data_IF_487280848045
#
_entry.id   IF_487280848045
#
_cell.length_a   1.000
_cell.length_b   1.000
_cell.length_c   1.000
_cell.angle_alpha   90.00
_cell.angle_beta   90.00
_cell.angle_gamma   90.00
#
_symmetry.space_group_name_H-M   'P 1'
#
loop_
_entity.id
_entity.type
_entity.pdbx_description
1 polymer ?
#
# COMPACT_ATOMS: atom_id res chain seq x y z
N UNK A 1 -23.13 -17.14 -23.69
CA UNK A 1 -21.96 -16.20 -24.33
C UNK A 1 -21.71 -15.55 -23.70
N UNK A 2 -20.23 -14.89 -23.41
CA UNK A 2 -20.05 -14.23 -21.79
C UNK A 2 -20.52 -13.02 -22.31
N UNK A 3 -20.68 -12.48 -23.19
CA UNK A 3 -20.99 -11.08 -24.32
C UNK A 3 -22.91 -11.19 -22.98
N UNK A 4 -23.75 -11.98 -22.82
CA UNK A 4 -24.75 -11.48 -22.65
C UNK A 4 -24.96 -11.94 -21.19
N UNK A 5 -24.02 -12.35 -20.42
CA UNK A 5 -23.91 -12.79 -19.05
C UNK A 5 -23.83 -11.15 -18.43
N UNK A 6 -22.71 -11.15 -18.81
CA UNK A 6 -21.95 -9.24 -18.67
C UNK A 6 -22.91 -8.20 -19.23
N UNK A 7 -23.96 -8.53 -19.93
CA UNK A 7 -24.17 -7.27 -20.31
C UNK A 7 -25.80 -7.40 -19.84
N UNK A 8 -26.36 -8.54 -19.08
CA UNK A 8 -27.26 -9.25 -17.68
C UNK A 8 -26.69 -8.51 -16.40
N UNK A 9 -25.16 -8.41 -16.50
CA UNK A 9 -24.74 -8.24 -14.82
C UNK A 9 -24.90 -6.87 -14.98
N UNK A 10 -24.06 -5.98 -15.87
CA UNK A 10 -24.60 -4.60 -15.86
C UNK A 10 -25.53 -4.00 -15.61
N UNK A 11 -26.74 -4.21 -16.21
CA UNK A 11 -27.94 -4.23 -16.37
C UNK A 11 -28.79 -4.08 -14.93
N UNK A 12 -28.06 -5.27 -14.53
CA UNK A 12 -28.73 -5.75 -12.93
C UNK A 12 -27.99 -4.76 -12.10
N UNK A 13 -26.97 -4.91 -12.14
CA UNK A 13 -25.86 -3.51 -10.96
C UNK A 13 -26.78 -2.34 -11.33
N UNK A 14 -26.89 -1.53 -12.07
CA UNK A 14 -27.21 -0.31 -12.85
C UNK A 14 -29.06 0.02 -11.98
N UNK A 15 -29.55 -1.36 -12.76
CA UNK A 15 -30.65 -1.35 -11.35
C UNK A 15 -30.58 -1.02 -10.05
N UNK A 16 -29.88 -2.35 -9.52
CA UNK A 16 -29.96 -1.97 -7.87
C UNK A 16 -28.79 -1.00 -7.64
N UNK A 17 -27.89 -0.35 -8.05
CA UNK A 17 -27.10 0.26 -7.46
C UNK A 17 -26.67 1.75 -7.74
N UNK A 18 -27.70 2.01 -9.20
CA UNK A 18 -27.74 3.31 -9.80
C UNK A 18 -25.85 4.11 -9.96
N UNK A 19 -25.16 3.44 -9.46
CA UNK A 19 -23.63 3.80 -9.47
C UNK A 19 -23.35 4.92 -10.11
N UNK A 20 -22.05 5.80 -9.86
CA UNK A 20 -21.96 7.13 -11.15
C UNK A 20 -20.67 6.35 -11.49
N UNK A 21 -19.77 5.41 -11.09
CA UNK A 21 -19.33 4.65 -12.16
C UNK A 21 -19.09 3.04 -11.54
N UNK A 22 -18.61 2.42 -12.73
CA UNK A 22 -18.69 0.79 -12.60
C UNK A 22 -17.38 0.32 -13.12
N UNK A 23 -16.47 0.63 -12.33
CA UNK A 23 -15.14 0.11 -12.05
C UNK A 23 -15.18 -1.61 -12.57
N UNK A 24 -14.36 -1.59 -13.65
CA UNK A 24 -14.23 -3.27 -14.01
C UNK A 24 -12.64 -3.60 -14.36
N UNK A 25 -12.28 -4.39 -12.98
CA UNK A 25 -10.77 -4.81 -12.86
C UNK A 25 -10.50 -5.95 -13.13
N UNK A 26 -9.81 -6.00 -14.59
CA UNK A 26 -9.44 -7.18 -15.39
C UNK A 26 -8.06 -7.43 -16.46
N UNK A 27 -7.47 -8.11 -16.67
CA UNK A 27 -6.62 -8.38 -17.53
C UNK A 27 -7.05 -7.91 -18.85
N UNK A 28 -5.88 -7.21 -19.06
CA UNK A 28 -5.89 -6.65 -20.90
C UNK A 28 -6.34 -7.37 -22.29
N UNK A 29 -6.33 -8.43 -21.77
CA UNK A 29 -6.93 -9.42 -23.06
C UNK A 29 -8.30 -9.04 -22.93
N UNK A 30 -8.98 -9.07 -22.13
CA UNK A 30 -10.57 -8.32 -22.08
C UNK A 30 -10.68 -7.07 -22.55
N UNK A 31 -10.10 -6.31 -22.80
CA UNK A 31 -10.75 -4.84 -23.49
C UNK A 31 -11.18 -5.06 -24.44
N UNK A 32 -10.87 -5.50 -25.76
CA UNK A 32 -12.43 -5.89 -27.12
C UNK A 32 -13.40 -6.24 -26.35
N UNK A 33 -13.65 -6.94 -25.01
CA UNK A 33 -15.35 -7.28 -24.41
C UNK A 33 -15.43 -6.35 -23.92
N UNK A 34 -14.74 -5.51 -23.31
CA UNK A 34 -15.94 -4.11 -23.10
C UNK A 34 -16.08 -2.99 -23.59
N UNK A 35 -15.11 -3.13 -25.00
CA UNK A 35 -15.56 -2.26 -25.94
C UNK A 35 -16.48 -2.05 -26.43
N UNK A 36 -17.13 -3.75 -26.57
CA UNK A 36 -17.93 -4.40 -27.81
C UNK A 36 -19.16 -4.15 -26.81
N UNK A 37 -18.84 -4.34 -25.27
CA UNK A 37 -20.08 -3.96 -24.34
C UNK A 37 -20.73 -2.81 -23.96
N UNK A 38 -19.74 -1.95 -24.43
CA UNK A 38 -20.51 -0.11 -24.55
C UNK A 38 -20.89 -0.08 -25.79
N UNK A 39 -20.67 -0.55 -27.10
CA UNK A 39 -20.75 -0.53 -28.29
C UNK A 39 -22.56 -1.07 -28.22
N UNK A 40 -22.72 -2.21 -27.52
CA UNK A 40 -24.07 -3.04 -27.41
C UNK A 40 -24.42 -1.98 -26.45
N UNK A 41 -24.41 -1.42 -25.44
CA UNK A 41 -24.94 -0.69 -24.79
C UNK A 41 -25.63 0.43 -25.45
N UNK A 42 -24.86 1.29 -26.30
CA UNK A 42 -25.12 2.33 -26.85
C UNK A 42 -26.70 2.00 -27.82
N UNK A 43 -25.99 1.06 -28.95
CA UNK A 43 -26.84 0.45 -29.79
C UNK A 43 -28.77 0.26 -28.87
N UNK A 44 -28.14 -0.57 -27.67
CA UNK A 44 -29.65 0.05 -26.69
C UNK A 44 -30.20 0.71 -26.23
N UNK A 45 -29.73 1.88 -26.80
CA UNK A 45 -30.32 3.60 -26.63
C UNK A 45 -29.98 3.82 -24.86
N UNK A 46 -28.86 2.94 -23.91
CA UNK A 46 -27.95 3.29 -22.80
C UNK A 46 -26.98 4.15 -23.02
N UNK A 47 -26.69 5.05 -23.29
CA UNK A 47 -25.20 5.90 -23.73
C UNK A 47 -24.80 6.38 -21.87
N UNK A 48 -25.36 6.74 -21.22
CA UNK A 48 -25.47 7.20 -20.25
C UNK A 48 -24.45 5.84 -19.18
N UNK A 49 -25.03 4.95 -19.02
CA UNK A 49 -24.74 3.63 -18.65
C UNK A 49 -23.46 2.91 -19.25
N UNK A 50 -22.96 3.16 -20.57
CA UNK A 50 -21.98 2.83 -21.10
C UNK A 50 -20.42 3.94 -20.78
N UNK A 51 -21.52 5.23 -20.58
CA UNK A 51 -20.30 6.29 -19.98
C UNK A 51 -19.57 6.08 -18.72
N UNK A 52 -20.59 5.70 -17.68
CA UNK A 52 -20.20 4.78 -16.42
C UNK A 52 -18.73 4.01 -16.33
N UNK A 53 -19.33 2.97 -17.23
CA UNK A 53 -18.19 1.72 -17.16
C UNK A 53 -16.98 2.37 -17.69
N UNK A 54 -15.94 1.48 -16.96
CA UNK A 54 -14.23 1.77 -16.91
C UNK A 54 -13.97 0.38 -16.79
N UNK A 55 -13.23 0.16 -17.64
CA UNK A 55 -12.46 -0.98 -17.56
C UNK A 55 -10.23 -0.83 -17.49
N UNK A 56 -10.61 -0.91 -16.11
CA UNK A 56 -9.24 -1.11 -15.41
C UNK A 56 -8.08 -2.42 -15.70
N UNK A 57 -7.65 -2.24 -17.09
CA UNK A 57 -6.61 -3.29 -17.24
C UNK A 57 -5.47 -3.11 -16.38
N UNK A 58 -4.93 -4.69 -16.33
CA UNK A 58 -3.93 -5.06 -16.02
C UNK A 58 -2.71 -5.98 -16.78
N UNK A 59 -1.57 -6.10 -16.27
CA UNK A 59 -0.77 -6.94 -17.05
C UNK A 59 -0.33 -8.58 -16.17
N UNK A 60 0.52 -9.07 -17.04
CA UNK A 60 0.09 -11.19 -16.28
C UNK A 60 1.82 -10.75 -14.82
N UNK A 61 1.42 -11.34 -14.31
CA UNK A 61 2.44 -12.05 -13.16
C UNK A 61 3.04 -13.23 -13.76
N UNK A 62 4.04 -13.51 -14.45
CA UNK A 62 4.83 -14.86 -14.37
C UNK A 62 4.98 -15.39 -13.36
N UNK A 63 4.79 -16.49 -13.75
CA UNK A 63 5.22 -17.90 -12.35
C UNK A 63 4.41 -17.87 -11.70
N UNK A 64 3.31 -17.00 -11.75
CA UNK A 64 2.32 -17.83 -10.17
C UNK A 64 0.72 -19.17 -11.07
N UNK A 65 0.50 -19.26 -10.03
CA UNK A 65 -1.20 -20.27 -10.45
C UNK A 65 -2.11 -19.80 -9.56
N UNK A 66 -3.48 -19.67 -9.62
CA UNK A 66 -4.88 -18.93 -8.86
C UNK A 66 -5.54 -20.15 -7.97
N UNK A 67 -4.67 -21.38 -7.57
CA UNK A 67 -5.53 -21.84 -6.62
C UNK A 67 -5.49 -21.28 -4.71
N UNK A 68 -6.20 -20.50 -4.64
CA UNK A 68 -6.42 -19.37 -3.55
C UNK A 68 -7.37 -20.10 -3.14
N UNK A 69 -7.34 -20.49 -1.43
CA UNK A 69 -8.26 -20.49 -0.24
C UNK A 69 -8.66 -19.25 0.69
N UNK A 70 -9.14 -18.07 -0.22
CA UNK A 70 -9.14 -17.23 0.69
C UNK A 70 -10.14 -16.82 1.80
N UNK A 71 -9.75 -16.94 3.17
CA UNK A 71 -9.95 -16.90 4.78
C UNK A 71 -10.00 -15.80 5.10
N UNK A 72 -8.86 -14.99 4.91
CA UNK A 72 -8.09 -13.86 5.80
C UNK A 72 -7.56 -12.47 4.78
N UNK A 73 -8.97 -11.60 3.97
CA UNK A 73 -8.35 -10.21 3.87
C UNK A 73 -9.28 -9.54 4.74
N UNK A 74 -8.81 -8.21 4.94
CA UNK A 74 -9.52 -7.29 5.91
C UNK A 74 -10.73 -6.71 5.43
N UNK A 75 -11.51 -6.19 6.10
CA UNK A 75 -12.99 -5.71 5.44
C UNK A 75 -13.14 -4.72 4.65
N UNK A 76 -11.67 -3.76 5.92
CA UNK A 76 -11.84 -2.06 5.92
C UNK A 76 -11.00 -1.81 5.17
N UNK A 77 -10.56 -1.93 4.15
CA UNK A 77 -10.02 -1.28 2.53
C UNK A 77 -10.49 -0.56 1.50
N UNK A 78 -10.29 0.64 1.66
CA UNK A 78 -10.76 1.57 0.21
C UNK A 78 -10.98 0.38 -1.14
N UNK A 79 -12.16 0.70 -1.88
CA UNK A 79 -12.53 -0.16 -2.56
C UNK A 79 -11.84 -0.51 -4.04
N UNK A 80 -10.93 1.02 -4.16
CA UNK A 80 -10.14 1.11 -5.41
C UNK A 80 -8.90 0.34 -5.41
N UNK A 81 -8.18 0.36 -4.16
CA UNK A 81 -7.00 -1.43 -3.79
C UNK A 81 -7.23 -2.86 -3.38
N UNK A 82 -8.15 -2.42 -2.96
CA UNK A 82 -8.83 -3.94 -2.57
C UNK A 82 -9.23 -4.54 -3.99
N UNK A 83 -9.50 -3.95 -5.16
CA UNK A 83 -9.63 -4.53 -6.31
C UNK A 83 -8.13 -5.12 -7.27
N UNK A 84 -6.53 -4.30 -6.38
CA UNK A 84 -5.48 -4.66 -7.54
C UNK A 84 -4.81 -6.03 -6.54
N UNK A 85 -5.36 -5.85 -5.35
CA UNK A 85 -5.05 -7.46 -4.50
C UNK A 85 -6.24 -8.32 -5.04
N UNK A 86 -6.94 -8.10 -5.32
CA UNK A 86 -7.92 -9.14 -5.92
C UNK A 86 -7.60 -9.11 -7.30
N UNK A 87 -6.77 -8.22 -8.44
CA UNK A 87 -5.75 -8.36 -9.77
C UNK A 87 -4.75 -9.43 -9.60
N UNK A 88 -4.23 -9.44 -8.45
CA UNK A 88 -3.24 -10.81 -8.10
C UNK A 88 -4.04 -12.13 -8.10
N UNK A 89 -4.87 -12.62 -7.18
CA UNK A 89 -5.60 -13.73 -7.39
C UNK A 89 -6.30 -13.53 -8.74
N UNK A 90 -6.72 -12.71 -9.72
CA UNK A 90 -7.41 -13.10 -10.93
C UNK A 90 -6.12 -12.75 -11.99
N UNK A 91 -5.39 -12.06 -12.14
CA UNK A 91 -4.58 -12.25 -13.40
C UNK A 91 -3.93 -13.66 -13.81
N UNK A 92 -3.82 -14.74 -12.46
CA UNK A 92 -3.31 -15.93 -12.89
C UNK A 92 -4.13 -16.84 -13.77
N UNK A 93 -5.38 -16.68 -13.86
CA UNK A 93 -6.38 -17.22 -14.35
C UNK A 93 -6.13 -17.92 -15.90
N UNK A 94 -5.50 -16.90 -16.73
CA UNK A 94 -5.50 -17.31 -18.13
C UNK A 94 -4.61 -18.39 -18.45
N UNK A 95 -3.88 -18.95 -17.88
CA UNK A 95 -2.76 -19.80 -18.04
C UNK A 95 -3.21 -21.44 -18.35
N UNK A 96 -4.35 -21.06 -18.93
CA UNK A 96 -4.82 -22.65 -19.82
C UNK A 96 -5.41 -22.29 -21.10
N UNK A 97 -4.71 -22.92 -22.55
CA UNK A 97 -4.94 -22.17 -24.02
C UNK A 97 -4.25 -21.70 -24.17
N UNK A 98 -3.16 -21.58 -25.02
CA UNK A 98 -2.57 -21.29 -26.41
C UNK A 98 -1.33 -20.59 -25.88
N UNK A 99 -0.15 -21.38 -26.63
CA UNK A 99 1.58 -20.96 -26.32
C UNK A 99 2.44 -21.04 -25.43
N UNK A 100 3.20 -22.35 -25.75
CA UNK A 100 4.63 -22.48 -24.68
C UNK A 100 5.63 -21.88 -25.20
N UNK A 101 6.56 -20.58 -24.61
CA UNK A 101 7.48 -20.01 -25.03
C UNK A 101 8.38 -20.30 -23.26
N UNK A 102 9.65 -20.76 -23.62
CA UNK A 102 10.01 -21.86 -22.50
C UNK A 102 11.39 -20.62 -21.44
N UNK A 103 10.70 -19.83 -20.30
CA UNK A 103 11.16 -19.91 -19.16
C UNK A 103 10.82 -20.27 -17.88
N UNK A 104 11.57 -21.25 -17.67
CA UNK A 104 11.82 -22.03 -15.82
C UNK A 104 11.61 -23.50 -16.35
N UNK A 105 13.22 -24.06 -15.68
CA UNK A 105 12.64 -25.41 -15.52
C UNK A 105 11.82 -25.88 -15.31
N UNK A 106 10.94 -26.96 -15.29
CA UNK A 106 10.19 -27.30 -14.88
C UNK A 106 8.34 -26.74 -14.94
N UNK A 107 7.56 -26.15 -16.09
CA UNK A 107 6.48 -25.94 -16.26
C UNK A 107 5.52 -26.35 -15.31
N UNK A 108 5.55 -26.17 -14.09
CA UNK A 108 4.05 -25.99 -12.91
C UNK A 108 4.14 -24.41 -12.42
N UNK A 109 2.63 -23.99 -13.07
CA UNK A 109 2.64 -23.03 -12.31
C UNK A 109 2.18 -22.94 -10.77
N UNK A 110 3.06 -22.46 -9.68
CA UNK A 110 3.09 -22.79 -8.02
C UNK A 110 1.42 -22.34 -7.73
N UNK A 111 0.82 -22.78 -6.98
CA UNK A 111 -0.11 -22.02 -6.36
C UNK A 111 -0.43 -20.75 -5.39
N UNK A 112 -0.84 -19.70 -5.41
CA UNK A 112 -0.47 -18.50 -4.47
C UNK A 112 -0.76 -18.80 -3.23
N UNK A 113 -0.84 -19.90 -2.77
CA UNK A 113 -1.34 -20.48 -1.74
C UNK A 113 0.15 -21.26 -1.56
N UNK A 114 0.70 -21.70 -1.85
CA UNK A 114 1.84 -22.18 -1.91
C UNK A 114 3.51 -21.09 -1.78
N UNK A 115 3.23 -19.91 -2.57
CA UNK A 115 3.97 -19.18 -2.90
C UNK A 115 4.00 -18.33 -1.50
N UNK A 116 2.88 -17.77 -1.08
CA UNK A 116 3.16 -17.51 0.27
C UNK A 116 3.67 -18.22 1.58
N UNK A 117 3.15 -19.32 1.70
CA UNK A 117 3.96 -19.85 2.22
C UNK A 117 5.51 -20.71 2.25
N UNK A 118 5.82 -20.24 1.22
CA UNK A 118 7.30 -20.59 0.99
C UNK A 118 7.40 -19.11 1.05
N UNK A 119 7.44 -18.21 1.24
CA UNK A 119 7.52 -16.67 1.39
C UNK A 119 7.53 -16.94 2.88
N UNK A 120 6.71 -17.46 3.76
CA UNK A 120 6.36 -17.47 5.05
C UNK A 120 7.57 -18.11 5.69
N UNK A 121 8.44 -19.34 5.18
CA UNK A 121 9.30 -19.93 5.14
C UNK A 121 10.68 -19.42 5.74
N UNK A 122 10.84 -18.31 4.46
CA UNK A 122 11.96 -17.35 4.17
C UNK A 122 11.63 -16.29 5.35
N UNK A 123 11.08 -15.80 5.20
CA UNK A 123 10.66 -14.04 6.53
C UNK A 123 10.70 -14.97 7.74
N UNK A 124 10.15 -16.16 8.41
CA UNK A 124 10.49 -17.15 9.77
C UNK A 124 12.12 -16.90 9.60
N UNK A 125 12.85 -17.88 8.60
CA UNK A 125 14.09 -17.70 8.89
C UNK A 125 14.74 -16.48 9.35
N UNK A 126 14.38 -15.62 8.48
CA UNK A 126 15.13 -14.09 8.17
C UNK A 126 15.13 -13.46 9.61
N UNK A 127 14.15 -13.83 10.55
CA UNK A 127 13.25 -13.55 11.55
C UNK A 127 14.19 -14.04 12.80
N UNK A 128 14.43 -15.33 12.78
CA UNK A 128 15.19 -16.27 13.93
C UNK A 128 16.28 -15.55 13.55
N UNK A 129 17.01 -15.53 12.26
CA UNK A 129 18.43 -15.57 12.16
C UNK A 129 18.77 -13.80 12.51
N UNK A 130 17.72 -12.99 12.94
CA UNK A 130 18.15 -11.41 12.64
C UNK A 130 18.96 -11.19 14.07
N UNK A 131 19.59 -10.66 14.50
CA UNK A 131 20.49 -10.03 15.86
C UNK A 131 19.63 -8.91 16.20
N UNK A 132 18.67 -8.75 15.52
CA UNK A 132 18.16 -6.91 15.73
C UNK A 132 17.00 -7.33 15.62
N UNK A 133 16.05 -8.10 15.31
CA UNK A 133 14.70 -8.15 15.32
C UNK A 133 14.57 -8.93 17.08
N UNK A 134 13.51 -8.13 17.63
CA UNK A 134 13.21 -8.99 19.01
C UNK A 134 11.68 -8.90 18.99
N UNK A 135 11.32 -10.33 18.95
CA UNK A 135 9.86 -11.04 19.06
C UNK A 135 10.11 -12.18 19.66
N UNK A 136 8.92 -13.14 20.17
CA UNK A 136 8.80 -14.08 20.67
C UNK A 136 8.57 -15.11 19.89
N UNK A 137 8.71 -16.17 19.89
CA UNK A 137 8.61 -17.40 19.14
C UNK A 137 7.36 -17.75 18.86
N UNK A 138 6.56 -17.32 19.56
CA UNK A 138 4.96 -17.73 19.27
C UNK A 138 4.42 -16.87 18.40
N UNK A 139 5.30 -15.39 18.19
CA UNK A 139 4.93 -14.09 17.21
C UNK A 139 5.55 -14.43 16.26
N UNK A 140 5.99 -14.94 15.95
CA UNK A 140 7.08 -15.32 13.98
C UNK A 140 6.04 -15.68 12.88
N UNK A 141 5.44 -16.54 13.32
CA UNK A 141 4.67 -17.00 12.27
C UNK A 141 3.56 -16.07 11.51
N UNK A 142 2.86 -15.40 12.62
CA UNK A 142 2.43 -14.00 12.17
C UNK A 142 2.77 -12.60 11.39
N UNK A 143 4.28 -12.60 12.19
CA UNK A 143 5.16 -11.57 11.77
C UNK A 143 5.57 -12.23 9.94
N UNK A 144 6.01 -13.44 9.95
CA UNK A 144 6.63 -14.33 8.61
C UNK A 144 5.47 -14.25 7.74
N UNK A 145 4.44 -14.40 8.02
CA UNK A 145 2.84 -14.33 7.28
C UNK A 145 2.64 -13.07 6.56
N UNK A 146 2.96 -11.52 7.49
CA UNK A 146 2.55 -10.44 7.23
C UNK A 146 3.66 -9.90 6.31
N UNK A 147 5.39 -9.97 6.40
CA UNK A 147 6.28 -9.96 5.55
C UNK A 147 6.12 -10.69 4.26
N UNK A 148 5.73 -11.81 4.39
CA UNK A 148 5.46 -12.15 3.00
C UNK A 148 4.18 -11.80 2.18
N UNK A 149 3.36 -11.64 2.72
CA UNK A 149 2.20 -11.18 1.88
C UNK A 149 2.50 -9.58 1.60
N UNK A 150 2.97 -8.84 2.14
CA UNK A 150 3.91 -7.94 2.48
C UNK A 150 4.28 -7.46 1.09
N UNK A 151 5.59 -8.05 0.74
CA UNK A 151 6.43 -8.47 -0.06
C UNK A 151 5.62 -9.21 -1.57
N UNK A 152 4.57 -9.95 -1.32
CA UNK A 152 3.78 -10.00 -2.41
C UNK A 152 3.09 -8.34 -3.28
N UNK A 153 2.33 -8.02 -2.04
CA UNK A 153 1.73 -7.16 -2.64
C UNK A 153 2.66 -5.80 -2.67
N UNK A 154 3.50 -5.24 -2.25
CA UNK A 154 4.61 -4.24 -2.49
C UNK A 154 5.45 -4.55 -4.18
N UNK A 155 5.20 -5.90 -3.86
CA UNK A 155 6.58 -6.43 -5.25
C UNK A 155 5.72 -5.64 -6.68
N UNK A 156 4.31 -6.28 -6.57
CA UNK A 156 2.99 -5.96 -7.64
C UNK A 156 2.97 -4.39 -7.48
N UNK A 157 2.66 -3.78 -6.70
CA UNK A 157 2.32 -2.66 -6.25
C UNK A 157 3.12 -1.35 -6.72
N UNK A 158 4.36 -1.56 -6.77
CA UNK A 158 4.98 -0.89 -7.15
C UNK A 158 6.08 -0.65 -8.64
N UNK A 159 4.86 -1.47 -9.44
CA UNK A 159 5.44 -1.37 -10.75
C UNK A 159 3.59 -0.92 -11.59
N UNK A 160 4.14 -0.36 -12.36
CA UNK A 160 2.67 0.09 -13.35
C UNK A 160 1.65 -1.08 -13.70
N UNK A 161 0.56 -0.80 -13.39
CA UNK A 161 -0.68 -2.23 -13.26
C UNK A 161 -0.63 -2.78 -14.16
N UNK A 162 -0.14 -2.63 -15.41
CA UNK A 162 0.06 -2.71 -17.34
C UNK A 162 0.96 -3.40 -17.24
N UNK A 163 2.07 -3.28 -16.15
CA UNK A 163 3.58 -4.33 -16.46
C UNK A 163 3.74 -5.56 -16.59
N UNK A 164 4.16 -6.38 -17.20
CA UNK A 164 4.31 -7.77 -17.10
C UNK A 164 5.80 -7.96 -16.27
N UNK A 165 5.13 -8.63 -15.15
CA UNK A 165 6.74 -9.11 -14.27
C UNK A 165 6.49 -10.55 -13.70
N UNK A 166 7.85 -11.38 -13.72
CA UNK A 166 8.37 -12.54 -13.20
C UNK A 166 8.21 -12.31 -11.71
N UNK A 167 7.05 -12.59 -10.93
CA UNK A 167 7.28 -12.66 -9.00
C UNK A 167 8.62 -13.47 -8.67
N UNK A 168 9.19 -12.99 -7.62
CA UNK A 168 10.22 -13.87 -7.06
C UNK A 168 10.65 -12.82 -5.53
N UNK A 169 10.58 -13.99 -4.74
CA UNK A 169 11.61 -13.43 -2.82
C UNK A 169 12.66 -13.38 -3.49
N UNK A 170 13.33 -13.28 -4.23
CA UNK A 170 14.71 -12.88 -4.88
C UNK A 170 14.84 -11.41 -4.05
N UNK A 171 15.85 -11.22 -2.66
CA UNK A 171 16.40 -10.04 -1.71
C UNK A 171 14.50 -9.47 -1.49
N UNK A 172 14.18 -10.51 -1.20
CA UNK A 172 12.43 -9.76 -0.64
C UNK A 172 12.87 -9.46 1.08
N UNK A 173 14.07 -10.44 1.43
CA UNK A 173 14.55 -9.69 3.23
C UNK A 173 15.67 -9.65 3.01
N UNK A 174 16.41 -8.81 2.21
CA UNK A 174 17.21 -7.98 2.33
C UNK A 174 17.41 -6.55 2.65
N UNK A 175 17.48 -6.42 4.23
CA UNK A 175 18.06 -5.56 4.95
C UNK A 175 18.99 -4.24 3.67
N UNK A 176 18.30 -2.91 4.27
CA UNK A 176 18.98 -1.82 3.30
C UNK A 176 18.79 -2.21 2.02
N UNK A 177 17.65 -2.83 1.24
CA UNK A 177 17.13 -2.76 0.21
C UNK A 177 16.31 -1.18 0.45
N UNK A 178 16.64 -0.58 -1.16
CA UNK A 178 15.62 0.73 -1.46
C UNK A 178 14.24 0.85 -1.75
N UNK A 179 13.81 -0.50 -2.13
CA UNK A 179 12.59 -0.93 -2.97
C UNK A 179 11.59 -2.34 -2.78
N UNK A 180 12.07 -2.94 -1.17
CA UNK A 180 11.32 -4.57 -0.67
C UNK A 180 10.32 -3.99 0.07
N UNK A 181 9.53 -4.61 0.13
CA UNK A 181 8.32 -4.66 1.42
C UNK A 181 9.19 -4.39 3.23
N UNK A 182 10.20 -5.56 3.32
CA UNK A 182 10.99 -5.24 4.45
C UNK A 182 11.28 -3.84 5.17
N UNK A 183 11.91 -2.89 4.09
CA UNK A 183 11.86 -1.43 3.82
C UNK A 183 11.05 -1.00 4.91
N UNK A 184 9.64 -1.34 4.54
CA UNK A 184 8.41 -0.23 4.91
C UNK A 184 8.15 -0.97 6.39
N UNK A 185 7.93 -2.44 6.40
CA UNK A 185 7.77 -2.70 7.79
C UNK A 185 8.91 -2.34 9.09
N UNK A 186 10.01 -2.63 8.33
CA UNK A 186 10.86 -2.39 9.38
C UNK A 186 11.08 -0.31 9.98
N UNK A 187 10.97 0.25 8.71
CA UNK A 187 11.00 1.55 9.82
C UNK A 187 10.14 2.19 10.21
N UNK A 188 8.84 1.33 9.77
CA UNK A 188 7.32 1.96 10.46
C UNK A 188 7.59 1.23 11.84
N UNK A 189 7.90 -0.26 12.19
CA UNK A 189 7.95 -0.66 13.59
C UNK A 189 8.98 0.25 14.28
N UNK A 190 10.33 0.62 14.00
CA UNK A 190 11.29 1.24 14.52
C UNK A 190 11.15 2.92 14.52
N UNK A 191 10.24 3.35 14.24
CA UNK A 191 9.55 4.79 14.22
C UNK A 191 8.79 4.38 15.62
N UNK A 192 7.69 3.45 15.50
CA UNK A 192 6.63 3.53 16.61
C UNK A 192 7.86 2.96 18.22
N UNK A 193 8.85 1.97 18.16
CA UNK A 193 9.73 1.81 19.05
C UNK A 193 10.05 3.77 19.35
N UNK A 194 10.46 4.35 18.43
CA UNK A 194 11.28 5.93 19.07
C UNK A 194 9.56 6.54 20.15
N UNK A 195 8.74 6.28 19.43
CA UNK A 195 7.41 6.97 20.07
C UNK A 195 7.17 6.40 21.32
N UNK A 196 7.58 4.91 21.39
CA UNK A 196 7.16 4.27 22.68
C UNK A 196 8.33 4.64 23.76
N UNK A 197 9.62 5.18 23.01
CA UNK A 197 10.29 5.18 24.34
C UNK A 197 10.45 7.02 24.30
N UNK A 198 9.54 7.45 24.01
CA UNK A 198 9.28 9.40 23.96
C UNK A 198 8.06 9.71 24.16
N UNK A 199 7.02 8.62 25.33
CA UNK A 199 5.69 8.44 25.48
C UNK A 199 5.58 10.38 25.79
N UNK A 200 6.17 10.22 26.77
CA UNK A 200 6.00 11.62 27.46
C UNK A 200 5.91 12.69 26.22
N UNK A 201 7.17 12.99 25.89
CA UNK A 201 6.89 14.27 24.45
C UNK A 201 5.79 13.94 23.74
N UNK A 202 5.60 13.18 23.58
CA UNK A 202 4.36 12.81 22.06
C UNK A 202 2.60 13.02 23.20
N UNK A 203 2.61 12.83 24.29
CA UNK A 203 1.31 12.82 25.25
C UNK A 203 1.26 14.67 25.30
N UNK A 204 2.34 15.65 25.51
CA UNK A 204 2.62 16.87 25.60
C UNK A 204 2.37 17.49 23.74
N UNK A 205 2.57 16.97 22.84
CA UNK A 205 2.60 17.14 21.94
C UNK A 205 0.68 17.53 21.34
N UNK A 206 0.31 15.81 21.84
CA UNK A 206 -1.27 15.56 21.28
C UNK A 206 -2.08 16.95 22.45
N UNK A 207 -1.54 16.98 23.90
CA UNK A 207 -2.27 18.32 24.50
C UNK A 207 -2.23 19.66 24.30
N UNK A 208 -1.33 19.57 23.22
CA UNK A 208 -0.67 20.68 22.71
C UNK A 208 -2.08 21.49 21.10
N UNK A 209 -2.40 19.92 20.85
CA UNK A 209 -3.06 19.69 19.79
C UNK A 209 -4.72 20.28 20.14
N UNK A 210 -5.00 20.40 21.04
CA UNK A 210 -6.35 20.06 21.97
C UNK A 210 -6.86 21.00 22.77
N UNK A 211 -6.35 22.04 22.37
CA UNK A 211 -6.63 23.27 22.90
C UNK A 211 -7.58 24.60 22.94
N UNK A 212 -8.43 24.17 22.09
CA UNK A 212 -9.41 25.05 21.02
C UNK A 212 -10.87 24.39 20.56
N UNK A 213 -11.48 23.73 21.03
CA UNK A 213 -12.39 23.16 21.49
C UNK A 213 -13.95 23.72 21.72
N UNK A 214 -13.68 24.99 22.68
CA UNK A 214 -14.85 25.71 23.21
C UNK A 214 -15.73 26.52 22.14
N UNK A 215 -15.75 26.16 20.90
CA UNK A 215 -16.72 26.69 20.01
C UNK A 215 -17.64 25.68 19.35
N UNK A 216 -18.67 25.09 19.65
CA UNK A 216 -19.98 25.45 18.89
C UNK A 216 -20.32 23.93 17.97
N UNK A 217 -21.26 23.57 16.98
CA UNK A 217 -21.48 22.46 16.33
C UNK A 217 -21.05 22.29 15.41
N UNK A 218 -20.75 24.00 14.89
CA UNK A 218 -20.65 24.58 12.91
C UNK A 218 -18.93 25.03 12.79
N UNK A 219 -18.11 24.38 13.06
CA UNK A 219 -16.79 24.75 13.11
C UNK A 219 -15.91 24.14 12.33
N UNK A 220 -15.90 24.94 11.34
CA UNK A 220 -14.61 24.82 10.24
C UNK A 220 -13.31 25.92 11.12
N UNK A 221 -13.10 25.23 12.50
CA UNK A 221 -12.04 25.66 13.11
C UNK A 221 -10.45 25.92 12.02
N UNK A 222 -10.16 26.73 11.49
CA UNK A 222 -8.88 27.12 10.97
C UNK A 222 -7.97 27.78 12.24
N UNK A 223 -7.92 26.24 13.57
CA UNK A 223 -7.57 26.47 14.72
C UNK A 223 -5.95 26.00 14.34
N UNK A 224 -5.08 25.93 13.11
CA UNK A 224 -3.68 26.23 12.96
C UNK A 224 -3.13 27.20 12.97
N UNK A 225 -3.46 28.11 12.84
CA UNK A 225 -3.28 29.43 12.49
C UNK A 225 -2.01 29.88 13.65
N UNK A 226 -2.25 29.47 14.78
CA UNK A 226 -1.51 30.09 15.58
C UNK A 226 -0.58 28.89 16.38
N UNK A 227 -0.10 28.10 15.66
CA UNK A 227 0.62 27.12 16.45
C UNK A 227 2.09 27.50 15.88
N UNK A 228 2.82 28.86 16.55
CA UNK A 228 4.36 29.63 16.50
C UNK A 228 4.84 28.60 17.32
N UNK A 229 5.22 27.29 17.15
CA UNK A 229 6.23 25.96 17.74
C UNK A 229 7.01 26.73 16.57
N UNK A 230 7.84 27.67 16.78
CA UNK A 230 9.27 27.57 16.15
C UNK A 230 10.13 26.43 16.15
N UNK A 231 9.32 25.86 15.08
CA UNK A 231 10.11 23.99 14.85
C UNK A 231 11.55 24.20 14.93
N UNK A 232 12.38 24.52 15.97
CA UNK A 232 14.07 24.10 15.76
C UNK A 232 14.58 22.98 14.58
N UNK A 233 13.94 23.09 13.53
CA UNK A 233 14.60 21.93 12.90
C UNK A 233 16.21 22.02 12.81
N UNK A 234 16.61 22.58 13.12
CA UNK A 234 18.12 23.75 12.82
C UNK A 234 18.54 23.15 11.22
N UNK A 235 17.94 24.06 10.17
CA UNK A 235 18.64 23.57 9.22
C UNK A 235 19.44 22.25 8.75
N UNK A 236 18.30 21.17 9.00
CA UNK A 236 18.69 19.40 8.79
C UNK A 236 18.24 19.10 6.70
N UNK A 237 19.24 19.72 6.01
CA UNK A 237 19.48 19.03 4.90
C UNK A 237 18.45 17.52 4.91
N UNK A 238 18.31 17.10 5.59
CA UNK A 238 17.70 15.46 5.89
C UNK A 238 16.14 15.48 6.49
N UNK A 239 15.33 16.69 7.25
CA UNK A 239 14.42 17.50 7.56
C UNK A 239 13.83 17.89 6.68
N UNK A 240 14.22 19.20 6.09
CA UNK A 240 13.95 19.85 4.70
C UNK A 240 13.36 18.37 3.49
N UNK A 241 14.11 17.65 3.24
CA UNK A 241 14.17 16.68 2.25
C UNK A 241 13.29 15.90 2.63
N UNK A 242 12.40 15.26 4.18
CA UNK A 242 11.63 14.41 4.19
C UNK A 242 10.10 15.67 4.79
N UNK A 243 10.54 16.88 4.82
CA UNK A 243 9.30 17.70 4.75
C UNK A 243 8.74 17.75 3.35
N UNK A 244 9.51 18.09 2.44
CA UNK A 244 9.85 18.13 1.24
C UNK A 244 8.98 17.23 0.06
N UNK A 245 9.33 15.45 0.94
CA UNK A 245 8.58 14.80 0.29
C UNK A 245 7.10 14.44 0.97
N UNK A 246 6.87 14.77 2.19
CA UNK A 246 5.57 14.45 2.66
C UNK A 246 4.60 15.28 2.00
N UNK A 247 4.73 16.95 2.16
CA UNK A 247 4.27 17.45 1.19
C UNK A 247 3.46 17.05 -0.63
N UNK A 248 4.40 16.19 -0.72
CA UNK A 248 4.00 14.96 -2.30
C UNK A 248 3.06 14.44 -1.46
N UNK A 249 2.21 13.98 -0.50
CA UNK A 249 1.12 12.91 -0.61
C UNK A 249 0.87 13.05 -1.38
N UNK A 250 -0.41 14.05 -1.43
CA UNK A 250 -1.65 14.69 -2.27
C UNK A 250 -1.14 14.19 -4.06
N UNK A 251 -0.05 14.82 -4.41
CA UNK A 251 -0.03 14.47 -5.96
C UNK A 251 0.42 12.64 -6.15
N UNK A 252 0.74 12.36 -4.84
CA UNK A 252 0.74 10.75 -5.26
C UNK A 252 -0.86 10.01 -5.07
N UNK A 253 -1.15 10.30 -4.04
CA UNK A 253 -2.78 10.01 -3.62
C UNK A 253 -3.41 10.40 -5.34
N UNK A 254 -3.52 11.34 -5.44
CA UNK A 254 -4.22 11.90 -6.81
C UNK A 254 -3.77 11.27 -8.39
N UNK A 255 -2.18 10.92 -8.51
CA UNK A 255 -2.05 10.88 -9.20
C UNK A 255 -2.30 9.17 -9.24
N UNK A 256 -2.67 8.35 -8.52
CA UNK A 256 -2.81 6.91 -7.95
C UNK A 256 -4.27 6.66 -8.20
N UNK A 257 -5.31 7.79 -8.26
CA UNK A 257 -6.53 7.94 -7.96
C UNK A 257 -6.99 7.85 -10.06
N UNK A 258 -6.53 9.27 -10.11
CA UNK A 258 -6.76 9.67 -11.61
C UNK A 258 -6.10 8.42 -12.67
N UNK A 259 -5.26 8.21 -12.65
CA UNK A 259 -4.33 6.94 -13.05
C UNK A 259 -5.19 5.39 -12.83
N UNK A 260 -5.66 5.23 -11.58
CA UNK A 260 -6.27 3.73 -10.96
C UNK A 260 -4.82 2.89 -10.86
N UNK A 261 -4.15 3.37 -10.48
CA UNK A 261 -2.89 2.83 -10.84
C UNK A 261 -2.02 3.24 -9.22
N UNK A 262 -1.90 2.51 -8.24
CA UNK A 262 -1.03 1.85 -7.04
C UNK A 262 0.40 2.25 -7.20
N UNK A 263 1.52 2.13 -7.93
CA UNK A 263 2.50 2.36 -8.24
C UNK A 263 2.81 4.20 -7.61
N UNK A 264 2.30 4.72 -7.84
CA UNK A 264 2.52 6.28 -7.50
C UNK A 264 2.78 6.59 -6.18
N UNK A 265 1.22 5.90 -5.77
CA UNK A 265 1.49 6.07 -3.55
C UNK A 265 2.83 5.14 -3.28
N UNK A 266 2.73 3.48 -4.23
CA UNK A 266 3.81 2.65 -3.49
C UNK A 266 5.08 2.78 -3.19
N UNK A 267 5.39 3.96 -4.70
CA UNK A 267 7.08 3.91 -5.10
C UNK A 267 7.18 5.35 -4.08
N UNK A 268 6.09 5.99 -3.56
CA UNK A 268 6.23 7.53 -2.54
C UNK A 268 6.32 6.75 -1.59
N UNK A 269 5.78 5.73 -0.86
CA UNK A 269 6.09 5.43 0.39
C UNK A 269 7.15 4.50 0.55
N UNK A 270 8.00 4.29 -0.35
CA UNK A 270 9.25 3.09 -0.22
C UNK A 270 10.05 4.56 -0.01
N UNK A 271 10.13 5.57 -1.31
CA UNK A 271 10.76 6.90 -0.75
C UNK A 271 10.65 7.47 0.42
N UNK A 272 9.56 7.23 1.43
CA UNK A 272 9.39 8.07 2.28
C UNK A 272 10.06 7.57 3.63
N UNK A 273 9.71 6.17 3.52
CA UNK A 273 10.46 5.23 4.25
C UNK A 273 12.07 5.24 4.23
N UNK A 274 12.85 5.21 3.14
CA UNK A 274 14.21 5.57 3.01
C UNK A 274 14.64 6.76 3.53
N UNK A 275 14.12 8.04 2.96
CA UNK A 275 14.14 9.37 3.83
C UNK A 275 14.01 9.33 5.33
N UNK A 276 12.92 8.82 5.46
CA UNK A 276 12.47 8.63 7.53
C UNK A 276 13.84 7.97 7.74
N UNK A 277 14.35 7.09 7.28
CA UNK A 277 15.46 6.18 7.70
C UNK A 277 16.68 7.11 7.94
N UNK A 278 17.07 7.97 7.06
CA UNK A 278 18.17 8.88 7.07
C UNK A 278 17.71 10.07 7.98
N UNK A 279 16.51 10.55 7.67
CA UNK A 279 16.35 11.79 9.14
C UNK A 279 16.16 11.27 10.49
N UNK A 280 15.29 9.64 10.91
CA UNK A 280 15.99 9.40 12.34
C UNK A 280 17.39 9.02 13.11
N UNK A 281 18.42 9.45 11.73
CA UNK A 281 19.50 8.96 12.14
C UNK A 281 20.24 9.91 12.35
N UNK A 282 19.78 11.11 11.66
CA UNK A 282 20.39 12.64 11.78
C UNK A 282 19.72 13.28 13.06
N UNK A 283 18.51 13.39 12.56
CA UNK A 283 17.37 13.71 13.85
C UNK A 283 17.37 12.84 14.74
N UNK A 284 18.37 13.40 15.88
CA UNK A 284 18.65 12.39 17.06
C UNK A 284 16.93 13.15 18.24
N UNK A 285 16.50 12.24 18.33
CA UNK A 285 15.17 12.65 19.88
C UNK A 285 15.86 12.27 20.83
N UNK A 286 15.71 11.26 21.26
CA UNK A 286 16.68 10.52 22.54
C UNK A 286 17.76 11.35 23.18
N UNK A 287 17.85 11.84 24.13
CA UNK A 287 18.97 12.88 24.81
C UNK A 287 19.56 14.35 24.10
N UNK A 288 18.43 14.44 23.17
CA UNK A 288 18.05 16.03 23.14
C UNK A 288 18.41 16.73 23.92
N UNK A 289 19.26 17.77 24.12
CA UNK A 289 19.29 18.62 25.37
C UNK A 289 18.01 19.75 25.28
N UNK A 290 17.48 20.34 24.04
CA UNK A 290 17.03 21.02 24.01
C UNK A 290 15.33 20.86 23.62
N UNK A 291 14.60 20.56 24.66
CA UNK A 291 13.15 19.85 24.90
C UNK A 291 12.43 20.57 23.58
N UNK A 292 12.71 21.94 22.95
CA UNK A 292 11.70 22.15 21.64
C UNK A 292 12.44 21.62 20.70
N UNK A 293 13.62 21.17 20.62
CA UNK A 293 14.03 20.68 19.30
C UNK A 293 13.74 19.08 19.38
N UNK A 294 13.67 18.39 20.63
CA UNK A 294 13.12 16.94 20.76
C UNK A 294 11.88 17.11 20.40
N UNK A 295 11.32 17.96 20.68
CA UNK A 295 9.93 17.64 20.48
C UNK A 295 9.69 17.91 18.98
N UNK A 296 10.02 19.09 18.08
CA UNK A 296 9.87 19.69 16.32
C UNK A 296 10.55 17.94 15.70
N UNK A 297 11.80 17.45 16.33
CA UNK A 297 12.03 15.96 15.33
C UNK A 297 11.38 14.96 15.65
N UNK A 298 10.50 15.15 16.64
CA UNK A 298 9.53 14.16 17.30
C UNK A 298 8.03 14.41 16.39
N UNK A 299 7.78 15.54 16.13
CA UNK A 299 6.48 15.79 15.36
C UNK A 299 7.05 14.95 14.01
N UNK A 300 8.30 15.63 13.64
CA UNK A 300 8.69 15.65 12.50
C UNK A 300 8.49 14.02 12.18
N UNK A 301 8.87 13.25 12.66
CA UNK A 301 9.22 11.45 12.79
C UNK A 301 7.65 10.84 13.31
N UNK A 302 6.81 11.33 14.06
CA UNK A 302 5.58 10.85 14.02
C UNK A 302 4.23 11.16 12.76
N UNK A 303 4.78 12.22 12.12
CA UNK A 303 3.85 12.48 11.32
C UNK A 303 4.22 11.63 10.15
N UNK A 304 5.51 11.64 10.18
CA UNK A 304 5.74 10.59 8.89
C UNK A 304 5.89 8.65 9.01
N UNK A 305 6.00 8.43 10.26
CA UNK A 305 5.51 7.33 10.55
C UNK A 305 3.76 7.18 10.66
N UNK A 306 3.06 7.95 10.58
CA UNK A 306 1.24 8.12 10.62
C UNK A 306 1.33 8.11 9.32
N UNK A 307 2.04 9.00 8.23
CA UNK A 307 1.82 8.45 6.88
C UNK A 307 1.81 7.36 5.99
N UNK A 308 3.41 6.78 6.43
CA UNK A 308 4.11 5.31 6.14
C UNK A 308 2.45 4.48 6.63
N UNK A 309 2.17 4.25 7.95
CA UNK A 309 0.81 3.68 8.48
C UNK A 309 0.16 3.59 7.49
N UNK A 310 -0.19 5.14 7.47
CA UNK A 310 -1.82 4.81 6.15
C UNK A 310 -1.73 4.80 5.09
N UNK A 311 -0.58 4.61 4.73
CA UNK A 311 -0.50 4.71 3.32
C UNK A 311 -0.10 3.21 3.13
N UNK A 312 0.78 2.21 3.77
CA UNK A 312 0.71 0.72 3.77
C UNK A 312 -0.54 0.18 4.16
N UNK A 313 -1.56 0.83 4.99
CA UNK A 313 -2.77 0.13 4.97
C UNK A 313 -3.79 0.55 3.86
N UNK A 314 -3.58 1.66 2.91
CA UNK A 314 -4.21 2.00 1.75
C UNK A 314 -3.68 1.12 0.68
N UNK A 315 -2.99 0.76 0.61
CA UNK A 315 -1.74 -0.69 -0.24
C UNK A 315 -2.32 -1.81 -0.01
N UNK A 316 -2.89 -2.03 1.47
CA UNK A 316 -3.41 -3.62 1.53
C UNK A 316 -1.93 -4.40 2.20
N UNK A 317 -1.06 -3.20 2.97
CA UNK A 317 -0.07 -3.77 4.04
C UNK A 317 -0.51 -3.60 5.23
N UNK A 318 -0.64 -4.50 6.23
CA UNK A 318 -1.04 -4.04 7.53
C UNK A 318 0.48 -3.72 8.10
N UNK A 319 0.94 -2.73 8.98
CA UNK A 319 1.87 -2.42 9.31
C UNK A 319 2.28 -2.83 10.39
N UNK A 320 3.39 -3.45 10.76
CA UNK A 320 3.47 -4.31 12.02
C UNK A 320 4.29 -3.28 12.55
N UNK A 321 3.71 -3.47 14.32
CA UNK A 321 4.08 -2.74 15.67
C UNK A 321 5.67 -2.99 16.04
N UNK A 322 6.03 -4.02 15.74
CA UNK A 322 6.88 -4.22 16.36
C UNK A 322 8.23 -5.52 15.78
N UNK A 323 9.12 -5.19 14.91
CA UNK A 323 10.40 -5.66 14.55
C UNK A 323 11.59 -5.84 15.15
#
# INVERSE_FOLDING_TARGET
LLHSRELASILWRDAEFSADKYVFVVDRAQSRHFEFLKCLLNICGKEELANKIEHVSFGRVKGLSTRLKTRKFCSDLSCVFMLQLAMICRSIESTSKDNPEPLLRKGRTEAVDEIIQHGCHDAAKFVRNSQTIKIDESEIDDVAMNLSLSTVIVNDLKRSRTSEYVFTFKNAFRMNSQGNALLLQTKHSRLRSLEERNDDLLRELDNLSKTDDSSGPCGISSGIDNFDLELDLNSSAEADRLVAHLWKLDDALLNSLQKADACHLTVYLLKLANLTGSASASLRVLGEADHTRALSRLLLLSASRSVLSQGMQLIGVEPLKKM
#
